data_IF_680988262531
#
_entry.id   IF_680988262531
#
_cell.length_a   1.000
_cell.length_b   1.000
_cell.length_c   1.000
_cell.angle_alpha   90.00
_cell.angle_beta   90.00
_cell.angle_gamma   90.00
#
_symmetry.space_group_name_H-M   'P 1'
#
loop_
_entity.id
_entity.type
_entity.pdbx_description
1 polymer ?
#
# COMPACT_ATOMS: atom_id res chain seq x y z
N UNK A 1 5.18 3.80 -12.06
CA UNK A 1 5.49 2.02 -11.66
C UNK A 1 4.62 1.88 -10.01
N UNK A 2 5.35 2.90 -9.33
CA UNK A 2 4.11 2.90 -7.91
C UNK A 2 2.67 3.19 -7.83
N UNK A 3 2.10 3.94 -8.41
CA UNK A 3 0.48 4.04 -9.18
C UNK A 3 0.07 2.75 -9.96
N UNK A 4 0.54 2.51 -10.90
CA UNK A 4 -0.24 1.40 -11.54
C UNK A 4 0.12 0.23 -10.61
N UNK A 5 0.95 -0.46 -9.86
CA UNK A 5 1.45 -1.07 -8.83
C UNK A 5 0.75 -0.92 -7.47
N UNK A 6 0.38 -0.34 -7.31
CA UNK A 6 -1.08 -0.09 -6.07
C UNK A 6 -2.80 -0.36 -6.83
N UNK A 7 -2.88 -0.03 -7.54
CA UNK A 7 -3.66 0.31 -8.32
C UNK A 7 -3.99 -1.86 -8.90
N UNK A 8 -3.04 -2.01 -9.82
CA UNK A 8 -3.27 -3.81 -9.66
C UNK A 8 -3.36 -4.34 -8.58
N UNK A 9 -2.77 -3.91 -7.40
CA UNK A 9 -2.75 -4.61 -6.30
C UNK A 9 -4.23 -4.48 -5.58
N UNK A 10 -4.70 -2.92 -5.72
CA UNK A 10 -6.69 -3.31 -5.30
C UNK A 10 -7.24 -4.10 -6.02
N UNK A 11 -7.05 -3.53 -7.46
CA UNK A 11 -8.08 -4.45 -8.33
C UNK A 11 -8.02 -6.16 -8.00
N UNK A 12 -6.83 -6.80 -8.10
CA UNK A 12 -6.69 -8.20 -7.66
C UNK A 12 -7.01 -8.78 -6.71
N UNK A 13 -6.55 -8.07 -5.56
CA UNK A 13 -6.66 -8.22 -3.83
C UNK A 13 -8.13 -8.26 -3.82
N UNK A 14 -8.98 -7.13 -4.64
CA UNK A 14 -10.06 -6.29 -3.95
C UNK A 14 -11.32 -7.58 -4.81
N UNK A 15 -10.86 -8.42 -5.79
CA UNK A 15 -11.47 -9.25 -6.83
C UNK A 15 -11.44 -10.32 -5.67
N UNK A 16 -10.63 -11.02 -5.31
CA UNK A 16 -10.45 -11.64 -4.62
C UNK A 16 -10.96 -12.08 -3.36
N UNK A 17 -10.98 -11.04 -2.33
CA UNK A 17 -11.79 -10.25 -1.46
C UNK A 17 -12.82 -10.54 -1.54
N UNK A 18 -13.70 -10.19 -2.55
CA UNK A 18 -15.03 -10.18 -2.79
C UNK A 18 -15.49 -11.64 -2.77
N UNK A 19 -14.95 -12.52 -4.04
CA UNK A 19 -15.36 -13.64 -4.02
C UNK A 19 -15.32 -14.77 -2.80
N UNK A 20 -13.99 -14.63 -1.85
CA UNK A 20 -13.89 -15.41 -0.35
C UNK A 20 -15.29 -14.45 0.09
N UNK A 21 -15.49 -12.97 0.31
CA UNK A 21 -16.55 -12.86 1.02
C UNK A 21 -17.95 -13.39 0.78
N UNK A 22 -17.73 -13.78 -0.59
CA UNK A 22 -19.37 -14.08 -1.12
C UNK A 22 -19.19 -16.17 -0.75
N UNK A 23 -18.07 -16.29 -1.00
CA UNK A 23 -18.00 -17.84 -0.34
C UNK A 23 -18.33 -17.72 1.35
N UNK A 24 -17.85 -16.72 2.04
CA UNK A 24 -18.14 -17.10 3.72
C UNK A 24 -19.54 -16.47 3.99
N UNK A 25 -20.04 -15.80 3.29
CA UNK A 25 -21.68 -15.10 3.62
C UNK A 25 -22.20 -16.57 3.94
N UNK A 26 -22.57 -17.75 3.14
CA UNK A 26 -23.03 -19.04 3.29
C UNK A 26 -23.02 -19.38 4.80
N UNK A 27 -21.18 -19.85 5.14
CA UNK A 27 -21.32 -20.23 6.50
C UNK A 27 -21.92 -19.10 7.06
N UNK A 28 -21.34 -17.92 7.13
CA UNK A 28 -22.07 -17.14 7.96
C UNK A 28 -23.44 -16.47 8.09
N UNK A 29 -24.53 -16.96 7.49
CA UNK A 29 -25.67 -16.92 7.47
C UNK A 29 -25.87 -18.17 8.08
N UNK A 30 -25.65 -19.22 8.22
CA UNK A 30 -25.87 -20.43 8.86
C UNK A 30 -25.78 -20.40 10.37
N UNK A 31 -24.78 -19.87 10.71
CA UNK A 31 -24.19 -19.40 11.85
C UNK A 31 -24.90 -18.30 12.58
N UNK A 32 -25.39 -17.28 12.07
CA UNK A 32 -26.62 -16.28 12.23
C UNK A 32 -27.82 -17.13 12.81
N UNK A 33 -28.46 -17.87 12.05
CA UNK A 33 -29.43 -18.65 11.74
C UNK A 33 -29.59 -19.55 13.01
N UNK A 34 -28.23 -20.29 12.98
CA UNK A 34 -28.34 -21.09 14.72
C UNK A 34 -28.19 -20.13 15.93
N UNK A 35 -27.53 -18.37 16.01
CA UNK A 35 -27.67 -18.35 16.84
C UNK A 35 -28.98 -17.70 17.37
N UNK A 36 -30.45 -16.69 15.90
CA UNK A 36 -30.88 -16.80 16.34
C UNK A 36 -31.72 -17.63 17.04
N UNK A 37 -32.20 -19.02 16.47
CA UNK A 37 -32.79 -19.73 16.11
C UNK A 37 -32.95 -21.09 17.75
N UNK A 38 -31.56 -20.86 18.05
CA UNK A 38 -31.57 -21.56 19.30
C UNK A 38 -31.24 -20.69 20.46
N UNK A 39 -30.60 -19.70 20.47
CA UNK A 39 -30.40 -18.76 21.58
C UNK A 39 -29.03 -19.10 22.18
N UNK A 40 -28.03 -19.81 21.69
CA UNK A 40 -26.70 -20.14 21.74
C UNK A 40 -25.89 -19.23 22.29
N UNK A 41 -25.08 -18.95 23.74
CA UNK A 41 -24.37 -17.73 23.91
C UNK A 41 -22.92 -17.65 22.98
N UNK A 42 -22.83 -16.22 22.90
CA UNK A 42 -22.24 -15.74 21.44
C UNK A 42 -20.36 -16.26 21.90
N UNK A 43 -20.10 -16.27 23.50
CA UNK A 43 -18.83 -17.04 23.95
C UNK A 43 -18.83 -18.63 23.39
N UNK A 44 -19.96 -19.18 23.43
CA UNK A 44 -19.67 -21.09 22.64
C UNK A 44 -19.60 -20.69 21.26
N UNK A 45 -20.13 -19.94 20.46
CA UNK A 45 -20.60 -19.70 19.59
C UNK A 45 -18.64 -19.39 18.44
N UNK A 46 -18.17 -18.65 19.31
CA UNK A 46 -17.22 -17.66 18.97
C UNK A 46 -16.13 -19.40 18.92
N UNK A 47 -16.00 -20.01 19.46
CA UNK A 47 -14.96 -21.12 20.17
C UNK A 47 -15.02 -22.15 18.58
N UNK A 48 -16.49 -22.03 18.02
CA UNK A 48 -16.47 -23.22 17.20
C UNK A 48 -15.94 -22.66 15.31
N UNK A 49 -15.53 -21.68 15.58
CA UNK A 49 -15.11 -20.31 14.81
C UNK A 49 -13.90 -20.93 14.30
N UNK A 50 -13.66 -21.46 13.55
CA UNK A 50 -11.77 -21.73 12.87
C UNK A 50 -11.29 -20.56 12.73
N UNK A 51 -10.50 -19.85 13.08
CA UNK A 51 -9.57 -18.44 13.04
C UNK A 51 -9.05 -18.48 11.76
N UNK A 52 -8.57 -19.87 11.51
CA UNK A 52 -7.73 -20.06 10.10
C UNK A 52 -8.66 -19.89 9.04
N UNK A 53 -9.91 -19.70 9.13
CA UNK A 53 -10.61 -19.35 7.69
C UNK A 53 -10.75 -17.93 8.06
N UNK A 54 -10.65 -16.96 8.75
CA UNK A 54 -10.12 -14.97 8.79
C UNK A 54 -8.88 -14.74 8.43
N UNK A 55 -7.80 -15.63 8.77
CA UNK A 55 -6.20 -15.17 8.11
C UNK A 55 -6.53 -14.67 6.93
N UNK A 56 -6.88 -15.29 5.46
CA UNK A 56 -6.91 -14.89 4.50
C UNK A 56 -7.53 -13.52 3.90
N UNK A 57 -8.87 -13.61 4.13
CA UNK A 57 -9.63 -12.34 3.98
C UNK A 57 -8.72 -10.94 4.61
N UNK A 58 -8.15 -11.05 5.63
CA UNK A 58 -7.89 -10.42 6.94
C UNK A 58 -6.28 -9.98 5.82
N UNK A 59 -5.44 -10.82 5.51
CA UNK A 59 -4.31 -10.44 4.39
C UNK A 59 -4.49 -9.78 3.52
N UNK A 60 -5.91 -10.24 2.32
CA UNK A 60 -6.43 -9.05 1.43
C UNK A 60 -6.78 -8.09 1.40
N UNK A 61 -7.29 -7.76 3.07
CA UNK A 61 -7.70 -6.53 3.59
C UNK A 61 -6.38 -5.72 3.54
N UNK A 62 -5.37 -6.41 4.32
CA UNK A 62 -4.10 -5.58 4.87
C UNK A 62 -3.43 -5.11 3.23
N UNK A 63 -3.96 -5.53 2.34
CA UNK A 63 -3.34 -5.52 0.68
C UNK A 63 -3.75 -4.73 -0.19
N UNK A 64 -5.18 -4.45 0.23
CA UNK A 64 -6.13 -3.48 0.02
C UNK A 64 -5.81 -2.08 0.53
N UNK A 65 -5.72 -1.88 1.98
CA UNK A 65 -5.30 -0.92 2.81
C UNK A 65 -3.63 -0.04 2.09
N UNK A 66 -2.85 -1.42 1.65
CA UNK A 66 -1.60 -0.74 1.58
C UNK A 66 -1.50 -0.10 0.21
N UNK A 67 -2.31 -0.71 -0.62
CA UNK A 67 -2.68 -0.07 -2.06
C UNK A 67 -2.83 1.01 -1.95
N UNK A 68 -4.39 1.58 -0.85
CA UNK A 68 -4.71 3.11 -0.56
C UNK A 68 -3.70 3.47 -0.69
N UNK A 69 -3.24 3.29 1.36
CA UNK A 69 -2.22 4.01 1.30
C UNK A 69 -1.00 4.34 0.55
N UNK A 70 -0.68 3.89 -0.37
CA UNK A 70 -0.01 3.68 -1.74
C UNK A 70 -0.18 4.79 -2.66
N UNK A 71 -1.41 5.41 -2.82
CA UNK A 71 -2.40 5.95 -3.74
C UNK A 71 -1.83 7.31 -3.25
N UNK A 72 -3.27 7.36 -2.00
CA UNK A 72 -3.37 8.67 -0.90
C UNK A 72 -1.59 9.40 -1.08
N UNK A 73 -0.83 8.56 0.20
CA UNK A 73 0.05 8.55 0.53
C UNK A 73 1.34 9.29 -0.58
N UNK A 74 1.15 9.22 -1.80
CA UNK A 74 2.34 9.33 -3.31
C UNK A 74 3.04 10.86 -2.88
N UNK A 75 2.44 11.68 -2.12
CA UNK A 75 3.80 12.74 -2.53
C UNK A 75 4.06 13.05 -0.92
N UNK A 76 3.63 12.29 0.27
CA UNK A 76 4.65 12.45 1.48
C UNK A 76 5.47 11.58 1.76
N UNK A 77 7.00 11.93 1.61
CA UNK A 77 7.92 10.74 2.25
C UNK A 77 8.26 10.06 3.72
N UNK A 78 7.92 10.69 4.64
CA UNK A 78 7.36 9.26 5.47
C UNK A 78 6.11 8.70 4.83
N UNK A 79 5.15 8.47 4.00
CA UNK A 79 4.23 7.46 3.87
C UNK A 79 4.99 6.43 3.01
N UNK A 80 5.94 6.97 2.08
CA UNK A 80 6.76 6.18 0.74
C UNK A 80 7.90 5.38 1.66
N UNK A 81 8.36 5.84 2.96
CA UNK A 81 9.24 4.78 4.13
C UNK A 81 7.85 3.67 5.01
N UNK A 82 6.89 4.27 5.49
CA UNK A 82 6.12 3.30 5.77
C UNK A 82 5.59 1.95 4.21
N UNK A 83 5.50 2.84 3.31
CA UNK A 83 4.94 1.79 2.09
C UNK A 83 6.02 0.53 1.71
N UNK A 84 7.07 1.02 2.15
CA UNK A 84 8.34 0.56 1.62
C UNK A 84 8.07 -1.03 2.69
N UNK A 85 7.90 -0.23 4.10
CA UNK A 85 8.39 -1.44 5.43
C UNK A 85 6.77 -2.26 5.40
N UNK A 86 5.89 -1.80 4.62
CA UNK A 86 4.36 -2.31 4.45
C UNK A 86 4.85 -3.81 3.70
N UNK A 87 4.87 -2.78 2.10
CA UNK A 87 5.17 -4.07 1.21
C UNK A 87 6.11 -5.18 1.48
N UNK A 88 7.47 -4.91 2.62
CA UNK A 88 8.31 -5.84 2.53
C UNK A 88 7.47 -7.39 3.53
N UNK A 89 6.78 -6.21 4.69
CA UNK A 89 6.09 -6.72 5.69
C UNK A 89 4.87 -7.80 5.01
N UNK A 90 3.81 -7.70 4.09
CA UNK A 90 2.96 -8.11 3.49
C UNK A 90 3.88 -9.01 2.49
N UNK A 91 4.72 -9.00 1.98
CA UNK A 91 5.78 -9.88 0.66
C UNK A 91 5.82 -11.01 2.12
N UNK A 92 6.53 -11.08 3.02
CA UNK A 92 6.86 -12.12 4.10
C UNK A 92 5.83 -12.89 4.51
N UNK A 93 4.78 -11.97 4.88
CA UNK A 93 3.26 -12.88 4.96
C UNK A 93 2.99 -13.09 4.31
N UNK A 94 2.70 -13.11 3.06
CA UNK A 94 2.12 -13.89 2.05
C UNK A 94 2.85 -15.34 1.89
N UNK A 95 4.79 -15.36 2.22
CA UNK A 95 4.87 -16.60 2.40
C UNK A 95 4.56 -17.40 3.39
N UNK A 96 3.98 -16.95 5.01
CA UNK A 96 3.18 -17.50 5.46
C UNK A 96 2.13 -18.42 5.42
N UNK A 97 1.15 -17.12 4.96
CA UNK A 97 0.47 -18.18 4.81
C UNK A 97 -0.22 -19.28 3.69
N UNK A 98 1.18 -19.02 3.22
CA UNK A 98 1.18 -20.29 1.52
C UNK A 98 0.48 -21.24 2.20
N UNK A 99 0.39 -22.32 2.76
CA UNK A 99 -0.34 -23.64 3.28
C UNK A 99 -1.53 -23.68 3.04
N UNK A 100 -2.52 -22.52 2.22
CA UNK A 100 -3.21 -23.20 1.87
C UNK A 100 -4.19 -22.41 0.74
N UNK A 101 -4.08 -23.05 -0.49
CA UNK A 101 -5.12 -23.10 -1.78
C UNK A 101 -5.27 -21.71 -2.30
N UNK A 102 -3.94 -21.00 -2.74
CA UNK A 102 -3.66 -19.77 -4.02
C UNK A 102 -3.66 -20.51 -5.30
N UNK A 103 -4.76 -20.03 -6.43
CA UNK A 103 -3.89 -20.53 -7.67
C UNK A 103 -2.35 -19.53 -7.72
N UNK A 104 -1.05 -20.79 -8.24
CA UNK A 104 0.09 -20.03 -8.30
C UNK A 104 -0.08 -18.39 -9.30
N UNK A 105 -1.11 -18.44 -9.95
CA UNK A 105 -1.16 -16.91 -11.05
C UNK A 105 -1.51 -16.08 -10.46
N UNK A 106 -2.21 -16.28 -9.02
CA UNK A 106 -2.48 -15.05 -8.45
C UNK A 106 -1.87 -14.82 -7.18
N UNK A 107 -0.91 -15.34 -6.80
CA UNK A 107 0.27 -15.19 -6.25
C UNK A 107 1.04 -14.78 -6.76
N UNK A 108 1.31 -15.42 -7.87
CA UNK A 108 2.47 -14.38 -8.57
C UNK A 108 1.99 -13.00 -8.97
N UNK A 109 0.78 -12.69 -9.26
CA UNK A 109 0.15 -11.39 -9.60
C UNK A 109 0.43 -10.32 -8.41
N UNK A 110 -0.24 -11.17 -7.07
CA UNK A 110 0.37 -9.86 -6.21
C UNK A 110 1.35 -9.89 -5.74
N UNK A 111 2.75 -10.64 -5.25
CA UNK A 111 3.33 -10.68 -4.94
C UNK A 111 4.48 -9.67 -6.58
N UNK A 112 3.70 -9.72 -7.51
CA UNK A 112 4.70 -9.00 -8.45
C UNK A 112 3.96 -7.10 -8.18
N UNK A 113 2.77 -7.37 -7.58
CA UNK A 113 2.42 -5.78 -7.77
C UNK A 113 3.02 -5.17 -6.42
N UNK A 114 3.43 -6.17 -5.41
CA UNK A 114 4.50 -5.46 -4.46
C UNK A 114 4.99 -5.00 -4.44
N UNK A 115 5.72 -6.16 -5.48
CA UNK A 115 7.57 -5.64 -5.64
C UNK A 115 7.68 -4.57 -6.50
N UNK A 116 6.53 -4.31 -7.54
CA UNK A 116 6.43 -2.84 -8.21
C UNK A 116 6.07 -1.59 -7.33
N UNK A 117 5.48 -1.94 -6.41
CA UNK A 117 5.38 -0.88 -5.13
C UNK A 117 6.73 -0.65 -4.37
N UNK A 118 6.86 -1.39 -4.11
CA UNK A 118 8.23 -1.27 -3.47
C UNK A 118 9.50 -0.44 -4.43
N UNK A 119 9.77 -0.94 -5.54
CA UNK A 119 11.01 -0.72 -6.53
C UNK A 119 10.27 0.22 -6.95
N UNK A 120 8.95 0.96 -7.02
CA UNK A 120 8.62 2.19 -7.49
C UNK A 120 8.85 3.46 -5.89
N UNK A 121 8.69 2.69 -4.77
CA UNK A 121 8.90 3.52 -3.26
C UNK A 121 10.37 4.16 -3.26
N UNK A 122 11.29 3.00 -3.77
CA UNK A 122 12.43 2.68 -3.71
C UNK A 122 12.99 3.94 -4.60
N UNK A 123 12.57 4.24 -6.09
CA UNK A 123 12.89 5.06 -7.14
C UNK A 123 12.38 6.32 -6.63
N UNK A 124 11.10 6.81 -5.86
CA UNK A 124 10.53 7.94 -5.82
C UNK A 124 11.64 8.37 -4.29
N UNK A 125 12.16 7.62 -3.60
CA UNK A 125 13.03 8.45 -1.95
C UNK A 125 14.42 8.65 -3.13
N UNK A 126 14.77 8.15 -3.70
CA UNK A 126 16.12 8.51 -4.65
C UNK A 126 15.56 9.80 -5.29
N UNK A 127 14.58 9.93 -6.28
CA UNK A 127 14.17 11.29 -6.82
C UNK A 127 13.90 12.41 -5.78
N UNK A 128 13.22 12.45 -4.32
CA UNK A 128 13.80 13.06 -3.54
C UNK A 128 14.45 13.66 -3.08
N UNK A 129 15.27 12.85 -2.37
CA UNK A 129 16.41 13.11 -2.00
C UNK A 129 17.33 13.97 -3.06
N UNK A 130 17.57 13.35 -4.18
CA UNK A 130 18.40 14.20 -5.14
C UNK A 130 18.18 15.45 -5.22
N UNK A 131 16.56 15.65 -6.09
CA UNK A 131 15.97 17.09 -5.68
C UNK A 131 16.05 17.88 -4.98
N UNK A 132 16.12 17.54 -3.74
CA UNK A 132 16.37 18.45 -2.61
C UNK A 132 17.36 18.65 -2.55
N UNK A 133 18.60 18.10 -2.63
CA UNK A 133 19.86 18.12 -3.01
C UNK A 133 20.30 19.57 -3.73
N UNK A 134 19.56 19.32 -5.05
CA UNK A 134 19.63 20.64 -5.68
C UNK A 134 19.00 21.73 -5.48
N UNK A 135 18.07 21.75 -4.89
CA UNK A 135 17.40 23.11 -4.65
C UNK A 135 17.90 23.63 -3.72
N UNK A 136 18.78 22.71 -2.52
CA UNK A 136 19.91 23.10 -1.49
C UNK A 136 20.88 24.10 -2.45
N UNK A 137 21.85 23.18 -2.98
CA UNK A 137 22.66 23.71 -4.17
C UNK A 137 22.77 25.24 -4.68
N UNK A 138 21.27 25.12 -5.22
CA UNK A 138 20.74 26.18 -5.86
C UNK A 138 20.64 27.45 -5.02
N UNK A 139 19.98 27.67 -3.88
CA UNK A 139 19.72 28.30 -3.09
C UNK A 139 21.19 29.06 -2.43
N UNK A 140 22.16 28.33 -2.30
CA UNK A 140 23.37 28.54 -1.33
C UNK A 140 24.15 29.00 -2.44
N UNK A 141 24.49 28.70 -4.04
CA UNK A 141 24.11 30.11 -5.24
C UNK A 141 23.28 31.08 -5.59
N UNK A 142 22.20 30.99 -4.96
CA UNK A 142 22.05 32.90 -4.65
C UNK A 142 22.79 33.75 -4.55
N UNK A 143 23.52 34.14 -5.12
CA UNK A 143 24.32 35.20 -4.73
C UNK A 143 23.60 36.44 -4.80
N UNK A 144 23.17 37.13 -3.57
CA UNK A 144 21.93 38.12 -3.51
C UNK A 144 22.15 39.50 -3.95
N UNK A 145 21.38 39.35 -5.20
CA UNK A 145 21.64 40.55 -6.15
C UNK A 145 20.86 41.19 -5.72
N UNK A 146 20.98 43.13 -5.04
CA UNK A 146 20.17 43.31 -4.59
C UNK A 146 19.18 44.50 -5.38
N UNK A 147 18.09 44.52 -5.53
CA UNK A 147 17.15 44.57 -6.34
C UNK A 147 17.74 46.16 -6.76
N UNK A 148 17.87 45.94 -8.05
CA UNK A 148 18.61 47.62 -9.00
C UNK A 148 17.15 48.13 -9.67
N UNK A 149 16.36 48.70 -9.68
CA UNK A 149 15.19 49.49 -10.23
C UNK A 149 15.66 50.05 -11.61
N UNK A 150 16.84 50.17 -11.56
CA UNK A 150 17.12 51.15 -12.45
C UNK A 150 18.22 50.67 -13.39
N UNK A 151 18.59 49.50 -13.09
CA UNK A 151 19.89 48.69 -14.33
C UNK A 151 21.06 49.56 -14.47
N UNK A 152 21.81 50.17 -13.55
CA UNK A 152 22.51 51.21 -13.80
C UNK A 152 24.20 50.74 -14.10
N UNK A 153 24.27 49.35 -13.54
CA UNK A 153 25.66 48.93 -13.48
C UNK A 153 25.72 47.89 -14.57
N UNK A 154 24.81 47.49 -16.02
CA UNK A 154 25.11 46.68 -16.34
C UNK A 154 25.30 47.32 -18.11
N UNK A 155 25.81 48.40 -17.70
CA UNK A 155 26.75 49.42 -19.34
C UNK A 155 27.92 49.36 -19.24
N UNK A 156 28.41 49.01 -18.49
CA UNK A 156 30.07 49.60 -18.40
C UNK A 156 31.18 48.27 -18.47
N UNK A 157 30.31 47.13 -19.28
CA UNK A 157 30.93 45.80 -19.18
C UNK A 157 30.37 45.51 -21.15
N UNK A 158 31.67 46.55 -21.66
CA UNK A 158 31.54 45.89 -23.62
C UNK A 158 32.94 46.83 -24.27
#
# INVERSE_FOLDING_TARGET
MLFWGALALIIITGYELLVRIDAMIRPLGMFFKMWIGEKVPFSRAISYVDWKTFERPAFLLLCVLSGTIALLGRNKPLVIVVNIAFSVALFLLSHLVETLIFPDLFKTLTSTALVLIFLGSCIRIIYCTYYKKQVIKSDRTAVYKPYDPFNIHNRDEK
#
